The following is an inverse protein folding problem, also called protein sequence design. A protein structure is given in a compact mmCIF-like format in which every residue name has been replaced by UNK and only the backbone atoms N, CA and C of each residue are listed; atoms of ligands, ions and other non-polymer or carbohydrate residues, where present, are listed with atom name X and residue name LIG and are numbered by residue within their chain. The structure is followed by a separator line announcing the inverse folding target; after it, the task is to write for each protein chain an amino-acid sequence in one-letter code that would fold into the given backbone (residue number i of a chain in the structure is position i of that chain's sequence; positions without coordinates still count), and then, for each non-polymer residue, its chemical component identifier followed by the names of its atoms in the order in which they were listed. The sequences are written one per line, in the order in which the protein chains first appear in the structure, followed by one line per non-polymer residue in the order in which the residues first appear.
data_IF_267369695392
#
_entry.id   IF_267369695392
#
_cell.length_a   1.000
_cell.length_b   1.000
_cell.length_c   1.000
_cell.angle_alpha   90.00
_cell.angle_beta   90.00
_cell.angle_gamma   90.00
#
_symmetry.space_group_name_H-M   'P 1'
#
loop_
_entity.id
_entity.type
_entity.pdbx_description
1 polymer ?
#
# COMPACT_ATOMS: atom_id res chain seq x y z
N UNK A 1 19.63 3.42 1.65
CA UNK A 1 18.81 2.98 0.40
C UNK A 1 17.44 2.70 0.87
N UNK A 2 16.44 2.79 0.02
CA UNK A 2 15.20 2.12 0.31
C UNK A 2 15.51 0.57 0.27
N UNK A 3 13.74 -0.07 1.00
CA UNK A 3 13.75 -1.87 0.07
C UNK A 3 12.38 -1.46 0.51
N UNK A 4 12.26 -2.35 -1.53
CA UNK A 4 10.52 -2.66 -1.56
C UNK A 4 10.54 -4.01 -1.65
N UNK A 5 9.54 -4.87 -1.29
CA UNK A 5 8.66 -5.84 -2.07
C UNK A 5 7.16 -5.90 -1.79
N UNK A 6 6.87 -6.08 -3.55
CA UNK A 6 5.25 -5.65 -3.75
C UNK A 6 4.98 -7.19 -4.15
N UNK A 7 3.84 -7.82 -3.59
CA UNK A 7 3.40 -9.30 -3.65
C UNK A 7 2.25 -9.20 -3.73
N UNK A 8 1.05 -10.19 -4.57
CA UNK A 8 0.02 -10.76 -4.45
C UNK A 8 -0.24 -11.79 -3.70
N UNK A 9 -1.05 -11.91 -3.03
CA UNK A 9 -1.63 -12.78 -1.89
C UNK A 9 -3.00 -13.29 -1.25
N UNK A 10 -3.38 -14.14 -1.09
CA UNK A 10 -4.96 -14.44 -0.66
C UNK A 10 -4.64 -14.56 0.85
N UNK A 11 -6.18 -14.46 1.31
CA UNK A 11 -5.72 -14.68 2.93
C UNK A 11 -5.33 -15.76 3.54
N UNK A 12 -5.41 -16.78 3.18
CA UNK A 12 -4.54 -17.86 3.38
C UNK A 12 -3.40 -17.55 3.46
N UNK A 13 -2.80 -16.65 2.81
CA UNK A 13 -1.07 -16.50 2.76
C UNK A 13 -0.92 -15.72 4.12
N UNK A 14 -1.75 -14.87 4.26
CA UNK A 14 -1.73 -13.84 5.48
C UNK A 14 -0.96 -14.72 6.72
N UNK A 15 -1.40 -15.99 7.27
CA UNK A 15 -1.01 -16.65 8.46
C UNK A 15 0.67 -16.98 7.74
N UNK A 16 0.53 -17.24 6.69
CA UNK A 16 2.60 -17.86 6.49
C UNK A 16 3.04 -16.52 6.19
N UNK A 17 2.98 -15.31 5.79
CA UNK A 17 3.89 -14.12 6.14
C UNK A 17 3.97 -13.99 7.24
N UNK A 18 2.90 -14.03 8.26
CA UNK A 18 2.88 -13.33 9.66
C UNK A 18 4.06 -14.63 10.56
N UNK A 19 3.65 -15.62 10.37
CA UNK A 19 4.83 -16.77 10.73
C UNK A 19 6.31 -16.57 10.20
N UNK A 20 5.86 -15.86 8.86
CA UNK A 20 7.66 -16.05 8.48
C UNK A 20 8.55 -14.62 9.25
N UNK A 21 7.42 -13.64 9.40
CA UNK A 21 8.30 -12.52 9.63
C UNK A 21 8.13 -12.48 11.24
N UNK A 22 7.08 -13.61 11.99
CA UNK A 22 8.05 -13.26 13.51
C UNK A 22 9.11 -14.46 13.83
N UNK A 23 9.12 -15.93 12.75
CA UNK A 23 10.17 -16.18 12.75
C UNK A 23 11.59 -15.53 12.62
N UNK A 24 11.82 -14.30 11.62
CA UNK A 24 12.59 -13.43 11.33
C UNK A 24 13.12 -12.28 12.64
N UNK A 25 11.93 -11.84 12.97
CA UNK A 25 11.75 -10.93 13.43
C UNK A 25 11.77 -11.38 14.91
N UNK A 26 11.30 -12.35 15.49
CA UNK A 26 10.68 -12.56 16.86
C UNK A 26 9.02 -11.62 17.12
N UNK A 27 9.01 -11.09 18.32
CA UNK A 27 7.64 -10.34 18.66
C UNK A 27 8.17 -8.52 17.54
N UNK A 28 6.74 -8.69 17.37
CA UNK A 28 6.52 -7.51 16.30
C UNK A 28 5.59 -6.24 16.94
N UNK A 29 5.99 -5.25 16.89
CA UNK A 29 5.69 -4.11 17.58
C UNK A 29 5.44 -3.31 16.78
N UNK A 30 3.73 -2.55 17.10
CA UNK A 30 3.50 -1.81 15.90
C UNK A 30 3.36 -0.49 16.70
N UNK A 31 4.39 0.39 15.49
CA UNK A 31 4.71 2.05 15.94
C UNK A 31 3.56 2.45 16.11
N UNK A 32 3.34 2.90 17.03
CA UNK A 32 1.95 4.40 16.86
C UNK A 32 2.45 5.47 16.44
N UNK A 33 2.11 5.92 15.32
CA UNK A 33 1.82 7.41 15.02
C UNK A 33 0.70 8.32 15.89
N UNK A 34 1.44 9.15 15.63
CA UNK A 34 1.37 10.30 16.87
C UNK A 34 -0.60 10.59 16.03
N UNK A 35 -1.55 10.60 16.16
CA UNK A 35 -3.07 11.26 15.84
C UNK A 35 -3.50 11.89 15.57
N UNK A 36 -2.21 13.16 14.90
CA UNK A 36 -2.65 14.43 14.63
C UNK A 36 -2.59 14.24 13.01
N UNK A 37 -2.42 13.20 12.26
CA UNK A 37 -2.47 12.45 11.22
C UNK A 37 -3.25 13.44 10.41
N UNK A 38 -3.43 14.04 9.63
CA UNK A 38 -4.56 14.58 8.48
C UNK A 38 -4.37 13.90 7.25
N UNK A 39 -5.12 12.50 8.08
CA UNK A 39 -5.36 11.10 7.14
C UNK A 39 -6.46 11.88 6.23
N UNK A 40 -6.20 12.59 5.40
CA UNK A 40 -7.27 13.37 4.34
C UNK A 40 -8.22 12.03 3.53
N UNK A 41 -7.53 11.42 3.70
CA UNK A 41 -8.32 9.47 2.98
C UNK A 41 -8.40 8.91 3.85
N UNK A 42 -9.96 8.43 4.45
CA UNK A 42 -9.97 7.46 5.25
C UNK A 42 -9.28 5.93 4.53
N UNK A 43 -8.63 5.04 5.29
CA UNK A 43 -7.86 3.81 5.04
C UNK A 43 -9.23 2.75 4.30
N UNK A 44 -9.10 2.53 2.77
CA UNK A 44 -9.96 1.88 2.22
C UNK A 44 -10.42 0.68 3.39
N UNK A 45 -11.94 0.26 3.65
CA UNK A 45 -11.77 -1.01 4.75
C UNK A 45 -11.23 -2.30 4.56
N UNK A 46 -10.84 -2.53 3.17
CA UNK A 46 -9.72 -3.66 2.80
C UNK A 46 -8.56 -3.37 2.85
N UNK A 47 -7.77 -2.31 3.07
CA UNK A 47 -6.09 -1.97 2.80
C UNK A 47 -6.17 -1.77 4.05
N UNK A 48 -5.28 -2.51 5.10
CA UNK A 48 -4.71 -2.37 6.24
C UNK A 48 -3.31 -2.15 5.82
N UNK A 49 -2.94 -1.13 7.01
CA UNK A 49 -1.13 -0.63 6.65
C UNK A 49 -0.50 -0.49 7.93
N UNK A 50 0.58 -1.21 8.53
CA UNK A 50 1.32 -1.44 10.02
C UNK A 50 2.47 -0.92 9.11
N UNK A 51 2.88 0.05 10.34
CA UNK A 51 4.64 0.22 11.06
C UNK A 51 4.93 -0.55 11.86
N UNK A 52 6.08 -1.67 11.65
CA UNK A 52 6.41 -2.22 12.53
C UNK A 52 7.46 -2.80 12.93
N UNK A 53 8.52 -2.68 13.93
CA UNK A 53 9.59 -2.59 14.53
C UNK A 53 9.31 -3.94 15.41
N UNK A 54 11.31 -4.30 15.42
CA UNK A 54 10.96 -5.34 16.46
C UNK A 54 11.65 -4.87 17.91
N UNK A 55 11.91 -6.04 18.51
CA UNK A 55 12.55 -5.27 20.11
C UNK A 55 13.13 -4.48 19.97
N UNK A 56 14.54 -4.80 19.72
CA UNK A 56 15.49 -3.93 19.21
C UNK A 56 16.00 -2.56 18.58
N UNK A 57 14.43 -2.67 17.49
CA UNK A 57 14.19 -1.70 16.76
C UNK A 57 13.69 -0.53 17.35
N UNK A 58 12.73 -0.98 18.41
CA UNK A 58 12.15 0.07 19.50
C UNK A 58 13.12 0.85 19.73
N UNK A 59 14.29 0.86 20.31
CA UNK A 59 14.90 2.30 21.38
C UNK A 59 16.06 3.16 20.11
N UNK A 60 15.68 2.22 18.72
CA UNK A 60 15.95 3.31 17.47
C UNK A 60 14.94 4.13 16.81
N UNK A 61 13.31 4.26 17.53
CA UNK A 61 12.95 5.09 16.59
C UNK A 61 12.84 6.35 16.86
N UNK A 62 13.16 7.31 16.01
CA UNK A 62 13.25 9.09 15.95
C UNK A 62 12.08 8.81 15.86
N UNK A 63 11.57 10.86 16.16
CA UNK A 63 10.56 11.67 15.99
C UNK A 63 11.48 13.02 15.37
N UNK A 64 10.87 13.35 14.90
CA UNK A 64 10.69 14.81 14.21
C UNK A 64 10.10 15.63 14.10
N UNK A 65 10.18 17.20 14.49
CA UNK A 65 9.35 17.89 14.54
C UNK A 65 9.32 18.69 13.12
N UNK A 66 7.29 18.26 12.49
CA UNK A 66 7.10 18.83 11.12
C UNK A 66 6.58 20.59 11.83
N UNK A 67 6.69 21.05 10.83
CA UNK A 67 5.36 22.48 10.63
C UNK A 67 5.35 22.78 9.64
N UNK A 68 3.72 22.70 9.36
CA UNK A 68 2.83 22.46 8.46
C UNK A 68 2.72 23.92 7.60
N UNK A 69 2.19 24.30 6.46
CA UNK A 69 2.04 25.96 5.73
C UNK A 69 0.84 26.86 7.25
N UNK A 70 -0.12 26.19 7.78
CA UNK A 70 -0.54 26.81 8.65
C UNK A 70 0.06 26.97 9.95
N UNK A 71 1.24 27.01 10.06
CA UNK A 71 2.16 27.03 11.18
C UNK A 71 1.89 25.89 11.95
N UNK A 72 0.84 24.77 11.89
CA UNK A 72 1.19 24.11 13.08
C UNK A 72 2.06 22.76 13.04
N UNK A 73 2.56 22.60 14.25
CA UNK A 73 3.71 21.96 14.80
C UNK A 73 3.57 20.48 15.03
N UNK A 74 3.62 19.20 14.76
CA UNK A 74 3.08 18.03 14.73
C UNK A 74 4.60 17.22 15.35
N UNK A 75 4.88 16.35 16.12
CA UNK A 75 5.72 15.47 15.84
C UNK A 75 5.67 14.03 15.49
N UNK A 76 6.32 13.83 13.93
CA UNK A 76 5.95 12.70 13.44
C UNK A 76 7.33 11.78 13.62
N UNK A 77 6.70 10.56 12.85
CA UNK A 77 8.03 9.51 13.33
C UNK A 77 8.78 10.08 12.11
N UNK A 78 10.43 9.72 12.23
CA UNK A 78 11.31 10.20 11.02
C UNK A 78 11.80 8.87 10.83
N UNK A 79 10.87 8.23 9.52
CA UNK A 79 10.94 6.65 9.26
C UNK A 79 12.35 6.67 8.21
N UNK A 80 12.81 7.52 7.54
CA UNK A 80 14.87 7.45 7.51
C UNK A 80 15.74 7.34 8.40
N UNK A 81 15.67 7.44 10.18
CA UNK A 81 16.24 7.28 11.01
C UNK A 81 15.73 6.59 12.00
N UNK A 82 14.33 5.76 11.80
CA UNK A 82 13.69 4.91 13.01
C UNK A 82 14.04 3.27 12.01
N UNK A 83 14.19 2.34 12.86
CA UNK A 83 14.31 0.58 12.90
C UNK A 83 12.81 0.36 12.25
N UNK A 84 11.86 0.77 11.17
CA UNK A 84 10.74 0.57 10.81
C UNK A 84 10.34 -0.41 9.22
N UNK A 85 9.69 -1.14 9.66
CA UNK A 85 9.45 -2.08 8.45
C UNK A 85 8.20 -1.54 8.32
N UNK A 86 7.35 -0.90 7.15
CA UNK A 86 5.81 -0.80 6.65
C UNK A 86 5.34 -2.08 5.87
N UNK A 87 4.00 -2.46 6.25
CA UNK A 87 3.14 -3.94 5.75
C UNK A 87 1.92 -3.34 5.22
N UNK A 88 2.04 -3.17 4.35
CA UNK A 88 0.84 -3.00 3.70
C UNK A 88 0.23 -4.34 2.96
N UNK A 89 -0.98 -4.83 3.84
CA UNK A 89 -1.78 -5.82 3.17
C UNK A 89 -2.05 -6.38 2.04
N UNK A 90 -1.83 -7.15 1.36
CA UNK A 90 -2.81 -7.74 0.29
C UNK A 90 -3.83 -7.82 0.32
N UNK A 91 -4.98 -7.72 -0.60
CA UNK A 91 -6.58 -7.90 -0.73
C UNK A 91 -7.19 -8.33 -2.04
N UNK A 92 -8.23 -8.22 -1.75
CA UNK A 92 -9.32 -8.41 -2.86
C UNK A 92 -9.65 -7.15 -2.95
N UNK A 93 -10.02 -5.86 -3.93
CA UNK A 93 -10.97 -5.17 -4.15
C UNK A 93 -12.65 -5.48 -4.09
N UNK A 94 -13.43 -4.85 -4.13
CA UNK A 94 -15.06 -5.09 -4.42
C UNK A 94 -15.28 -5.82 -5.87
N UNK A 95 -14.62 -5.36 -7.01
CA UNK A 95 -14.53 -5.73 -8.00
C UNK A 95 -13.88 -7.37 -8.39
N UNK A 96 -13.52 -7.66 -7.37
CA UNK A 96 -12.63 -8.81 -7.23
C UNK A 96 -11.58 -9.39 -7.65
N UNK A 97 -10.74 -8.13 -8.05
CA UNK A 97 -9.28 -7.91 -8.59
C UNK A 97 -8.02 -7.78 -7.05
N UNK A 98 -7.08 -8.96 -7.14
CA UNK A 98 -6.25 -8.70 -6.62
C UNK A 98 -5.62 -7.54 -6.71
N UNK A 99 -5.12 -6.90 -5.43
CA UNK A 99 -4.46 -5.27 -4.95
C UNK A 99 -3.13 -6.00 -4.10
N UNK A 100 -2.28 -5.50 -4.56
CA UNK A 100 -1.15 -5.83 -3.83
C UNK A 100 -0.64 -5.33 -2.58
N UNK A 101 -0.16 -6.40 -1.51
CA UNK A 101 0.40 -5.99 -0.29
C UNK A 101 2.43 -5.62 -0.93
N UNK A 102 2.55 -4.65 -0.23
CA UNK A 102 3.74 -3.96 -0.18
C UNK A 102 4.54 -4.43 1.21
N UNK A 103 5.70 -4.63 0.98
CA UNK A 103 6.65 -4.40 2.34
C UNK A 103 7.59 -2.87 2.32
N UNK A 104 7.86 -2.59 2.99
CA UNK A 104 8.63 -1.22 2.53
C UNK A 104 9.48 -0.66 3.83
N UNK A 105 10.94 -0.38 3.52
CA UNK A 105 12.31 0.38 4.18
C UNK A 105 12.21 1.16 4.15
N UNK A 106 12.88 2.51 4.82
CA UNK A 106 13.83 3.25 3.92
C UNK A 106 14.70 3.80 5.02
N UNK A 107 14.98 2.96 6.04
CA UNK A 107 15.92 3.18 7.60
C UNK A 107 17.40 3.36 7.20
N UNK A 108 18.15 4.27 7.24
CA UNK A 108 19.32 4.50 7.38
C UNK A 108 20.20 3.62 8.77
N UNK A 109 19.38 2.60 9.50
CA UNK A 109 20.06 1.84 9.87
C UNK A 109 20.51 0.53 10.00
N UNK A 110 21.68 0.49 9.68
CA UNK A 110 22.42 -0.54 8.76
C UNK A 110 21.99 -1.91 9.16
N UNK A 111 21.84 -2.58 10.73
CA UNK A 111 21.45 -3.65 10.85
C UNK A 111 20.60 -4.21 10.78
N UNK A 112 18.91 -3.83 10.90
CA UNK A 112 17.72 -3.37 10.84
C UNK A 112 17.66 -3.41 8.91
N UNK A 113 18.01 -2.80 8.63
CA UNK A 113 18.23 -3.00 6.68
C UNK A 113 18.42 -4.12 6.53
N UNK A 114 19.78 -4.38 6.68
CA UNK A 114 20.19 -6.29 6.49
C UNK A 114 18.90 -7.20 6.87
N UNK A 115 18.87 -7.22 8.30
CA UNK A 115 17.63 -7.77 8.69
C UNK A 115 16.49 -7.47 8.08
N UNK A 116 16.05 -6.36 7.25
CA UNK A 116 14.82 -6.60 6.34
C UNK A 116 14.68 -7.48 5.23
N UNK A 117 16.61 -7.11 4.56
CA UNK A 117 17.49 -7.85 3.07
C UNK A 117 17.05 -9.19 3.46
N UNK A 118 17.31 -9.76 4.47
CA UNK A 118 17.28 -11.37 4.74
C UNK A 118 15.87 -11.87 5.14
N UNK A 119 15.06 -11.40 5.46
CA UNK A 119 13.25 -11.52 5.32
C UNK A 119 13.11 -11.55 3.83
N UNK A 120 12.99 -10.55 3.51
CA UNK A 120 12.58 -10.44 1.85
C UNK A 120 13.23 -11.68 1.03
N UNK A 121 14.24 -11.97 1.65
CA UNK A 121 15.24 -13.57 0.87
C UNK A 121 14.44 -14.79 1.15
N UNK A 122 13.74 -14.92 2.43
CA UNK A 122 13.34 -15.82 2.92
C UNK A 122 11.79 -15.94 2.42
N UNK A 123 10.99 -14.54 2.50
CA UNK A 123 9.95 -14.53 1.93
C UNK A 123 9.36 -14.42 0.14
N UNK A 124 10.84 -14.55 -0.18
CA UNK A 124 10.25 -14.08 -1.99
C UNK A 124 10.53 -15.92 -2.03
N UNK A 125 10.77 -16.78 -1.58
CA UNK A 125 10.72 -18.15 -1.55
C UNK A 125 9.38 -18.86 -1.61
N UNK A 126 8.39 -18.45 -1.12
CA UNK A 126 7.13 -18.73 -1.19
C UNK A 126 6.33 -18.71 -2.21
N UNK A 127 6.80 -17.55 -2.98
CA UNK A 127 6.00 -16.79 -4.23
C UNK A 127 6.54 -17.09 -5.42
N UNK A 128 5.30 -17.28 -6.31
CA UNK A 128 6.45 -17.21 -7.65
C UNK A 128 6.36 -15.60 -8.04
N UNK A 129 7.67 -15.60 -8.67
CA UNK A 129 8.09 -14.87 -9.14
C UNK A 129 7.80 -14.42 -10.91
N UNK A 130 6.68 -13.16 -11.17
CA UNK A 130 6.97 -12.94 -12.49
C UNK A 130 7.96 -11.55 -12.78
N UNK A 131 8.87 -12.32 -13.52
CA UNK A 131 9.65 -11.85 -13.84
C UNK A 131 9.45 -9.94 -14.78
N UNK A 132 8.70 -10.10 -15.90
CA UNK A 132 8.29 -9.11 -16.76
C UNK A 132 8.03 -7.91 -16.33
N UNK A 133 7.10 -8.34 -15.19
CA UNK A 133 6.45 -7.34 -14.14
C UNK A 133 7.05 -6.92 -12.77
N UNK A 134 7.72 -8.19 -12.70
CA UNK A 134 9.09 -7.42 -11.15
C UNK A 134 7.99 -7.49 -9.90
N UNK A 135 7.23 -8.55 -10.21
CA UNK A 135 6.43 -8.64 -8.80
C UNK A 135 6.33 -9.84 -8.52
N UNK A 136 5.66 -10.63 -7.39
CA UNK A 136 5.32 -11.78 -6.28
C UNK A 136 4.17 -12.52 -6.41
N UNK A 137 3.79 -12.82 -6.42
CA UNK A 137 2.46 -13.95 -6.68
C UNK A 137 2.35 -15.23 -5.64
N UNK A 138 1.11 -14.85 -5.26
CA UNK A 138 1.16 -16.41 -4.44
C UNK A 138 0.33 -17.86 -5.40
N UNK A 139 1.57 -18.97 -4.90
CA UNK A 139 1.21 -20.44 -5.64
C UNK A 139 -0.31 -20.68 -5.06
N UNK A 140 -1.18 -19.75 -4.52
CA UNK A 140 -2.23 -20.00 -4.11
C UNK A 140 -3.50 -19.28 -4.99
N UNK A 141 -2.88 -18.38 -5.94
CA UNK A 141 -3.67 -17.61 -6.97
C UNK A 141 -3.67 -18.28 -7.99
N UNK A 142 -4.89 -18.95 -8.77
CA UNK A 142 -5.17 -19.37 -10.32
C UNK A 142 -4.77 -18.37 -10.95
N UNK A 143 -3.97 -18.36 -12.00
CA UNK A 143 -3.39 -17.44 -12.66
C UNK A 143 -4.25 -17.03 -13.84
N UNK A 144 -5.08 -18.48 -14.63
CA UNK A 144 -5.67 -18.09 -15.12
C UNK A 144 -7.57 -17.80 -14.81
N UNK A 145 -7.98 -17.59 -13.90
CA UNK A 145 -9.23 -16.81 -13.68
C UNK A 145 -8.95 -15.26 -12.79
N UNK A 146 -7.51 -15.37 -12.17
CA UNK A 146 -7.23 -14.26 -11.77
C UNK A 146 -7.34 -12.79 -12.44
N UNK A 147 -7.69 -12.06 -11.38
CA UNK A 147 -7.36 -9.80 -12.64
C UNK A 147 -7.12 -9.70 -11.15
N UNK A 148 -5.74 -8.65 -11.37
CA UNK A 148 -4.82 -8.56 -10.84
C UNK A 148 -5.34 -6.58 -11.02
N UNK A 149 -5.00 -5.95 -9.97
CA UNK A 149 -4.61 -4.37 -10.23
C UNK A 149 -3.13 -3.87 -10.27
N UNK A 150 -2.94 -3.69 -11.52
CA UNK A 150 -1.48 -3.25 -11.72
C UNK A 150 -1.93 -1.84 -12.41
N UNK A 151 -0.67 -0.41 -11.62
CA UNK A 151 -0.69 0.84 -12.20
C UNK A 151 -2.30 1.38 -12.59
N UNK A 152 -3.12 0.93 -11.45
CA UNK A 152 -4.64 1.68 -12.16
C UNK A 152 -4.88 0.95 -13.06
N UNK A 153 -4.97 -0.12 -13.78
CA UNK A 153 -5.43 -0.64 -14.70
C UNK A 153 -5.69 -2.38 -13.82
N UNK A 154 -7.14 -3.38 -14.65
CA UNK A 154 -7.33 -4.04 -14.05
C UNK A 154 -6.78 -5.10 -15.39
N UNK A 155 -5.76 -6.01 -15.01
CA UNK A 155 -5.18 -7.16 -15.56
C UNK A 155 -5.65 -8.48 -15.94
N UNK A 156 -5.26 -9.61 -16.70
CA UNK A 156 -4.43 -11.03 -16.45
C UNK A 156 -3.54 -11.25 -16.55
N UNK A 157 -2.79 -11.93 -15.79
CA UNK A 157 -1.76 -12.26 -15.69
C UNK A 157 -1.50 -13.28 -16.33
N UNK A 158 -0.48 -13.89 -17.05
CA UNK A 158 -0.14 -15.21 -17.21
C UNK A 158 1.85 -15.19 -16.51
N UNK A 159 1.76 -17.02 -16.75
CA UNK A 159 3.16 -17.96 -15.99
C UNK A 159 4.56 -16.54 -17.07
N UNK A 160 3.81 -16.83 -18.03
CA UNK A 160 5.64 -16.15 -19.29
C UNK A 160 5.32 -14.51 -18.75
N UNK A 161 4.29 -13.86 -18.03
CA UNK A 161 4.12 -12.78 -17.66
C UNK A 161 3.82 -11.82 -18.74
N UNK A 162 3.43 -12.25 -19.34
CA UNK A 162 2.39 -11.21 -20.32
C UNK A 162 0.83 -10.89 -19.85
N UNK A 163 1.13 -9.18 -20.03
CA UNK A 163 -0.36 -8.84 -19.72
C UNK A 163 -1.40 -8.91 -20.55
N UNK A 164 -2.79 -9.41 -20.11
CA UNK A 164 -4.07 -8.73 -20.77
C UNK A 164 -4.62 -7.85 -20.19
N UNK A 165 -5.43 -6.48 -20.60
CA UNK A 165 -5.57 -5.24 -20.04
C UNK A 165 -6.95 -5.37 -20.22
N UNK A 166 -7.75 -5.42 -19.43
CA UNK A 166 -8.92 -6.07 -19.07
C UNK A 166 -9.87 -4.70 -18.84
N UNK A 167 -9.54 -3.81 -18.24
CA UNK A 167 -10.16 -2.53 -17.97
C UNK A 167 -8.74 -1.64 -17.61
N UNK A 168 -8.97 -0.56 -18.03
CA UNK A 168 -8.22 1.26 -17.56
C UNK A 168 -8.93 1.65 -16.41
N UNK A 169 -8.65 1.85 -15.67
CA UNK A 169 -9.35 2.65 -14.29
C UNK A 169 -9.10 4.34 -14.69
N UNK A 170 -8.02 4.81 -15.44
CA UNK A 170 -8.20 6.31 -15.78
C UNK A 170 -9.22 6.47 -16.64
N UNK A 171 -10.04 5.27 -17.72
CA UNK A 171 -11.11 5.96 -18.88
C UNK A 171 -11.97 5.84 -18.23
N UNK A 172 -12.48 5.53 -17.03
CA UNK A 172 -14.00 5.91 -16.48
C UNK A 172 -14.20 6.90 -15.82
N UNK A 173 -13.10 8.02 -16.15
CA UNK A 173 -13.87 9.17 -16.24
C UNK A 173 -14.38 10.07 -16.83
N UNK A 174 -15.74 9.30 -17.55
CA UNK A 174 -16.39 9.83 -18.57
C UNK A 174 -16.90 11.33 -17.78
N UNK A 175 -16.99 12.16 -18.86
CA UNK A 175 -17.40 13.80 -18.10
C UNK A 175 -19.21 13.50 -17.57
N UNK A 176 -18.92 13.82 -16.64
CA UNK A 176 -20.24 14.23 -15.68
C UNK A 176 -20.64 14.78 -17.06
N UNK A 177 -22.14 14.49 -17.51
CA UNK A 177 -23.30 15.49 -18.65
C UNK A 177 -23.07 16.74 -18.02
N UNK A 178 -22.66 17.53 -18.90
CA UNK A 178 -22.22 19.48 -18.29
C UNK A 178 -23.74 19.49 -18.18
N UNK A 179 -24.85 19.65 -17.26
CA UNK A 179 -25.91 19.73 -17.10
C UNK A 179 -25.75 21.05 -18.08
N UNK A 180 -26.14 21.87 -19.13
CA UNK A 180 -26.62 22.90 -19.72
C UNK A 180 -27.81 23.39 -18.63
N UNK A 181 -27.13 24.53 -17.62
CA UNK A 181 -27.58 25.75 -16.96
C UNK A 181 -28.71 26.09 -17.95
N UNK A 182 -29.63 26.20 -18.75
CA UNK A 182 -30.52 27.06 -19.14
C UNK A 182 -30.21 28.28 -18.22
N UNK A 183 -29.96 29.11 -18.39
CA UNK A 183 -30.81 30.59 -17.74
C UNK A 183 -32.42 30.88 -18.19
N UNK A 184 -32.69 30.62 -17.33
CA UNK A 184 -34.23 31.24 -17.38
C UNK A 184 -34.39 32.60 -17.00
N UNK A 185 -34.33 33.43 -17.96
CA UNK A 185 -35.10 34.61 -17.76
C UNK A 185 -35.70 34.94 -17.11
N UNK A 186 -35.84 35.26 -15.65
CA UNK A 186 -36.58 36.00 -14.63
C UNK A 186 -36.30 37.35 -14.71
N UNK A 187 -36.77 38.12 -14.99
CA UNK A 187 -36.79 39.74 -15.17
C UNK A 187 -37.59 39.59 -13.61
N UNK A 188 -37.91 40.19 -12.57
CA UNK A 188 -38.42 41.22 -11.70
C UNK A 188 -37.49 42.16 -11.61
N UNK A 189 -37.60 43.36 -12.41
CA UNK A 189 -37.08 44.59 -11.67
C UNK A 189 -38.73 45.23 -11.62
N UNK A 190 -39.62 45.05 -10.96
CA UNK A 190 -39.94 46.78 -10.56
C UNK A 190 -41.42 46.65 -9.50
N UNK A 191 -40.68 47.71 -8.22
CA UNK A 191 -41.59 48.48 -7.78
C UNK A 191 -43.12 47.77 -7.58
N UNK A 192 -43.50 47.83 -6.10
CA UNK A 192 -44.17 49.29 -5.14
C UNK A 192 -43.31 49.54 -3.60
#
# INVERSE_FOLDING_TARGET
MSRQLNFYATDADRKIIVDILREHFGEMIEVSCPKNSLQLFEDTIDKKLYRLTDADGKEHIAYKKLTYHDLRKVLVVDEYNSSILEYSTAFKNPSGAYVSGRFYTCTNHKDFSAKVAKFFTKLKKVFIYLKPQKLYISKNIDLDSALFLLSNRVVKLSIDGTEEIIQDVKKTSKKAPSVKVIPDKMNIFNKR
#
